data_IF_688264844530
#
_entry.id   IF_688264844530
#
_cell.length_a   1.000
_cell.length_b   1.000
_cell.length_c   1.000
_cell.angle_alpha   90.00
_cell.angle_beta   90.00
_cell.angle_gamma   90.00
#
_symmetry.space_group_name_H-M   'P 1'
#
loop_
_entity.id
_entity.type
_entity.pdbx_description
1 polymer ?
#
# COMPACT_ATOMS: atom_id res chain seq x y z
N UNK A 1 -20.91 -6.98 25.47
CA UNK A 1 -20.15 -5.81 24.81
C UNK A 1 -19.11 -5.77 24.18
N UNK A 2 -19.03 -5.70 23.23
CA UNK A 2 -17.62 -6.08 22.21
C UNK A 2 -17.73 -4.97 21.00
N UNK A 3 -16.04 -4.41 21.49
CA UNK A 3 -15.92 -3.31 20.68
C UNK A 3 -15.56 -4.07 18.88
N UNK A 4 -15.93 -2.95 18.22
CA UNK A 4 -15.98 -3.70 16.37
C UNK A 4 -14.73 -3.02 16.11
N UNK A 5 -14.00 -3.47 14.77
CA UNK A 5 -12.96 -2.93 13.99
C UNK A 5 -11.82 -3.60 14.35
N UNK A 6 -11.76 -5.03 14.14
CA UNK A 6 -10.32 -5.44 13.91
C UNK A 6 -11.01 -7.23 13.09
N UNK A 7 -12.15 -7.03 12.58
CA UNK A 7 -12.77 -8.80 11.75
C UNK A 7 -12.54 -8.07 10.68
N UNK A 8 -11.19 -7.57 9.94
CA UNK A 8 -11.41 -8.18 8.46
C UNK A 8 -10.02 -8.46 8.05
N UNK A 9 -9.07 -9.02 8.98
CA UNK A 9 -8.13 -10.02 8.98
C UNK A 9 -8.64 -11.57 8.58
N UNK A 10 -9.54 -11.81 7.20
CA UNK A 10 -10.05 -12.91 7.22
C UNK A 10 -8.45 -13.17 6.61
N UNK A 11 -8.02 -14.21 7.04
CA UNK A 11 -6.66 -15.09 6.79
C UNK A 11 -7.16 -16.00 5.38
N UNK A 12 -7.79 -15.62 4.40
CA UNK A 12 -7.86 -16.08 3.13
C UNK A 12 -6.30 -16.04 2.73
N UNK A 13 -5.84 -17.14 2.77
CA UNK A 13 -4.99 -17.42 2.35
C UNK A 13 -4.20 -16.53 0.96
N UNK A 14 -3.61 -15.57 0.64
CA UNK A 14 -3.59 -15.22 -0.64
C UNK A 14 -2.70 -16.51 -1.19
N UNK A 15 -3.19 -17.40 -2.17
CA UNK A 15 -2.63 -18.26 -3.05
C UNK A 15 -1.57 -17.56 -3.60
N UNK A 16 -0.39 -18.27 -3.88
CA UNK A 16 0.75 -18.35 -5.05
C UNK A 16 0.45 -18.47 -6.24
N UNK A 17 -0.80 -17.88 -6.74
CA UNK A 17 -1.04 -17.39 -8.22
C UNK A 17 -0.32 -16.32 -7.92
N UNK A 18 0.51 -16.07 -8.92
CA UNK A 18 1.17 -14.73 -9.43
C UNK A 18 0.53 -13.78 -10.17
N UNK A 19 -0.34 -13.24 -9.30
CA UNK A 19 -0.82 -12.12 -9.15
C UNK A 19 0.08 -10.96 -9.63
N UNK A 20 -0.06 -10.84 -10.69
CA UNK A 20 0.58 -9.66 -11.53
C UNK A 20 -0.01 -8.56 -10.94
N UNK A 21 1.20 -7.61 -9.72
CA UNK A 21 0.40 -6.45 -8.91
C UNK A 21 -0.15 -5.35 -10.09
N UNK A 22 -1.65 -4.99 -10.33
CA UNK A 22 -2.23 -3.88 -11.27
C UNK A 22 -2.47 -3.03 -10.50
N UNK A 23 -2.40 -2.23 -11.14
CA UNK A 23 -2.57 -0.62 -10.18
C UNK A 23 -4.00 -1.15 -9.86
N UNK A 24 -5.05 -1.58 -10.75
CA UNK A 24 -6.60 -1.68 -10.51
C UNK A 24 -6.63 -2.53 -9.14
N UNK A 25 -5.79 -2.95 -8.63
CA UNK A 25 -6.67 -4.04 -7.24
C UNK A 25 -5.74 -3.44 -6.16
N UNK A 26 -5.44 -1.88 -6.20
CA UNK A 26 -4.99 -1.61 -5.47
C UNK A 26 -6.05 -0.88 -4.55
N UNK A 27 -6.49 -1.19 -3.04
CA UNK A 27 -7.44 -0.16 -2.61
C UNK A 27 -7.17 0.87 -2.12
N UNK A 28 -7.83 2.02 -2.23
CA UNK A 28 -7.43 3.04 -1.40
C UNK A 28 -7.51 2.86 0.18
N UNK A 29 -8.13 2.33 0.56
CA UNK A 29 -8.68 2.60 2.31
C UNK A 29 -7.24 1.05 2.49
N UNK A 30 -6.67 0.02 2.05
CA UNK A 30 -6.23 -0.63 2.96
C UNK A 30 -4.94 0.11 2.99
N UNK A 31 -3.83 -0.89 3.91
CA UNK A 31 -2.58 -0.39 4.28
C UNK A 31 -1.28 -1.81 3.28
N UNK A 32 -0.52 -0.92 2.69
CA UNK A 32 0.70 -1.70 1.79
C UNK A 32 1.89 -1.81 2.62
N UNK A 33 2.72 -2.52 2.45
CA UNK A 33 4.41 -2.43 2.81
C UNK A 33 4.86 -1.39 1.38
N UNK A 34 5.73 -0.48 1.73
CA UNK A 34 6.48 0.09 0.71
C UNK A 34 7.04 -1.09 -0.90
N UNK A 35 7.14 -2.32 -0.68
CA UNK A 35 7.35 -2.86 -1.36
C UNK A 35 6.19 -3.39 -2.17
N UNK A 36 5.43 -4.14 -1.33
CA UNK A 36 3.88 -3.78 -1.95
C UNK A 36 3.18 -2.58 -2.61
N UNK A 37 3.40 -1.82 -2.54
CA UNK A 37 3.18 -0.69 -3.22
C UNK A 37 3.58 -0.26 -4.70
N UNK A 38 5.25 -0.75 -4.18
CA UNK A 38 5.96 -0.56 -5.25
C UNK A 38 5.71 -1.48 -6.69
N UNK A 39 5.40 -2.68 -5.83
CA UNK A 39 4.82 -3.75 -7.18
C UNK A 39 3.64 -3.13 -7.53
N UNK A 40 2.42 -3.17 -6.86
CA UNK A 40 1.22 -2.47 -7.52
C UNK A 40 1.32 -1.60 -8.63
N UNK A 41 2.58 -0.36 -8.42
CA UNK A 41 2.61 0.80 -9.56
C UNK A 41 3.44 0.34 -10.38
N UNK A 42 4.15 -0.83 -10.07
CA UNK A 42 5.38 -1.69 -11.13
C UNK A 42 6.43 -0.03 -11.10
N UNK A 43 6.68 0.74 -9.74
CA UNK A 43 7.17 1.32 -9.67
C UNK A 43 9.06 0.89 -8.66
N UNK A 44 10.21 1.30 -8.36
CA UNK A 44 11.08 0.92 -7.98
C UNK A 44 10.56 1.66 -6.26
N UNK A 45 10.81 1.01 -4.90
CA UNK A 45 9.92 1.72 -3.99
C UNK A 45 10.98 2.74 -3.79
N UNK A 46 12.32 3.21 -4.21
CA UNK A 46 12.85 4.84 -3.95
C UNK A 46 11.93 5.37 -5.06
N UNK A 47 11.33 5.52 -6.20
CA UNK A 47 10.51 6.40 -6.42
C UNK A 47 9.51 6.52 -6.27
N UNK A 48 8.98 5.39 -5.95
CA UNK A 48 7.24 5.36 -5.08
C UNK A 48 7.58 6.66 -3.44
N UNK A 49 8.82 6.76 -3.13
CA UNK A 49 9.20 7.51 -1.85
C UNK A 49 9.12 8.91 -2.48
N UNK A 50 9.75 9.14 -3.75
CA UNK A 50 9.79 10.09 -4.27
C UNK A 50 9.02 11.22 -4.49
N UNK A 51 7.71 10.33 -5.00
CA UNK A 51 6.36 10.64 -5.52
C UNK A 51 5.70 11.18 -4.27
N UNK A 52 5.59 10.20 -3.26
CA UNK A 52 5.25 10.29 -1.82
C UNK A 52 5.33 12.00 -1.12
N UNK A 53 6.98 11.60 -1.05
CA UNK A 53 7.48 12.83 -0.79
C UNK A 53 6.61 14.08 -1.40
N UNK A 54 6.87 14.30 -2.73
CA UNK A 54 6.69 15.17 -3.71
C UNK A 54 4.98 15.78 -2.98
N UNK A 55 4.48 14.84 -2.79
CA UNK A 55 2.47 15.55 -2.05
C UNK A 55 2.55 15.30 -0.74
N UNK A 56 4.18 15.53 0.55
CA UNK A 56 4.25 16.09 1.43
C UNK A 56 3.44 14.52 2.55
N UNK A 57 3.55 13.37 1.80
CA UNK A 57 2.85 12.01 2.55
C UNK A 57 4.16 11.45 2.91
N UNK A 58 4.44 10.86 4.52
CA UNK A 58 5.35 10.10 4.67
C UNK A 58 4.86 8.66 5.07
N UNK A 59 5.49 7.65 4.82
CA UNK A 59 5.34 6.35 4.75
C UNK A 59 5.62 6.51 6.58
N UNK A 60 4.53 5.46 7.36
CA UNK A 60 4.35 5.34 8.79
C UNK A 60 5.58 4.08 8.91
N UNK A 61 6.53 3.65 10.28
CA UNK A 61 7.00 2.71 10.21
C UNK A 61 6.19 2.29 11.54
N UNK A 62 5.98 0.84 10.96
CA UNK A 62 5.31 -0.24 12.15
C UNK A 62 6.73 -1.47 11.61
N UNK A 63 6.96 -1.78 12.76
CA UNK A 63 7.55 -3.21 13.62
C UNK A 63 8.93 -3.32 12.31
N UNK A 64 10.05 -2.48 11.95
CA UNK A 64 10.90 -2.17 11.20
C UNK A 64 10.40 -2.24 9.49
N UNK A 65 9.41 -2.53 9.53
CA UNK A 65 8.79 -2.20 8.00
C UNK A 65 7.82 -1.22 7.86
N UNK A 66 8.20 0.12 6.35
CA UNK A 66 7.79 1.52 5.90
C UNK A 66 5.95 0.73 5.40
N UNK A 67 5.54 1.34 5.94
CA UNK A 67 3.98 1.12 5.74
C UNK A 67 3.36 2.23 5.05
N UNK A 68 2.55 2.59 3.97
CA UNK A 68 1.84 3.36 3.06
C UNK A 68 0.58 2.96 2.99
N UNK A 69 -0.68 4.30 2.87
CA UNK A 69 -1.88 3.92 2.55
C UNK A 69 -2.08 3.42 0.65
N UNK A 70 -3.30 2.78 0.51
CA UNK A 70 -3.78 3.20 -1.03
C UNK A 70 -4.28 4.22 -1.37
N UNK A 71 -4.73 5.26 -0.82
CA UNK A 71 -5.18 6.14 -1.34
C UNK A 71 -3.78 7.10 -1.13
N UNK A 72 -2.74 7.36 -0.70
CA UNK A 72 -1.69 7.91 -0.66
C UNK A 72 -0.90 7.71 -1.82
N UNK A 73 -0.80 6.38 -1.89
CA UNK A 73 0.46 5.93 -3.08
C UNK A 73 -0.84 6.39 -4.48
N UNK A 74 -1.96 6.14 -4.58
CA UNK A 74 -2.83 6.87 -5.77
C UNK A 74 -2.51 7.86 -5.85
N UNK A 75 -2.91 8.73 -5.28
CA UNK A 75 -2.50 10.57 -5.15
C UNK A 75 -1.61 11.08 -5.63
N UNK A 76 -0.36 10.22 -4.95
CA UNK A 76 0.94 10.63 -5.46
C UNK A 76 1.56 9.98 -6.81
N UNK A 77 0.67 8.75 -7.53
CA UNK A 77 0.73 8.42 -8.75
C UNK A 77 -0.48 9.28 -10.28
N UNK A 78 -1.73 10.04 -9.38
CA UNK A 78 -2.18 11.05 -10.52
C UNK A 78 -1.27 12.82 -9.76
N UNK A 79 -0.46 12.72 -9.01
CA UNK A 79 0.25 13.68 -9.03
C UNK A 79 1.65 13.90 -9.98
N UNK A 80 1.84 13.17 -10.88
CA UNK A 80 3.40 12.88 -11.62
C UNK A 80 2.76 13.35 -13.12
#
# INVERSE_FOLDING_TARGET
MGHPALAAYDGETLSHDRIEPDRSLMRADAVYTMREAAAFTRLKSAELRELLDRINIKPFKLKGSELVKGTDVLRALEAV
#
